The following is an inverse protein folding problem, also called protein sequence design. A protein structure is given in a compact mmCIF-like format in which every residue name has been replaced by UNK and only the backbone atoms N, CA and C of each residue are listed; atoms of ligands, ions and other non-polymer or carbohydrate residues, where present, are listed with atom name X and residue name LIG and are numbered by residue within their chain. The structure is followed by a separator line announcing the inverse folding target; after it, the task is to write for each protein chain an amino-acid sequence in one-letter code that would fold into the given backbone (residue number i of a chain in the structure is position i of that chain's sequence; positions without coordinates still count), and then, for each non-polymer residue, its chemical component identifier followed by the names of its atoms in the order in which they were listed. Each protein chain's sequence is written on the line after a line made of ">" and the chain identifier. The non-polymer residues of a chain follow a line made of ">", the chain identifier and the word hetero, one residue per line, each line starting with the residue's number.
data_IF_600148811032
#
_entry.id   IF_600148811032
#
_cell.length_a   1.000
_cell.length_b   1.000
_cell.length_c   1.000
_cell.angle_alpha   90.00
_cell.angle_beta   90.00
_cell.angle_gamma   90.00
#
_symmetry.space_group_name_H-M   'P 1'
#
loop_
_entity.id
_entity.type
_entity.pdbx_description
1 polymer ?
#
# COMPACT_ATOMS: atom_id res chain seq x y z
N UNK A 1 18.36 -25.21 -43.36
CA UNK A 1 19.01 -23.47 -42.96
C UNK A 1 18.30 -22.69 -41.84
N UNK A 2 19.82 -22.46 -41.34
CA UNK A 2 19.40 -22.02 -39.95
C UNK A 2 18.28 -20.47 -39.75
N UNK A 3 17.32 -20.34 -39.41
CA UNK A 3 16.73 -19.20 -39.50
C UNK A 3 17.33 -18.08 -39.04
N UNK A 4 17.56 -17.43 -39.24
CA UNK A 4 18.49 -16.10 -38.92
C UNK A 4 17.69 -15.81 -36.86
N UNK A 5 18.27 -16.11 -36.20
CA UNK A 5 17.52 -15.46 -35.27
C UNK A 5 17.35 -13.81 -34.36
N UNK A 6 16.94 -13.13 -34.36
CA UNK A 6 16.85 -11.47 -33.90
C UNK A 6 17.60 -11.77 -32.60
N UNK A 7 18.40 -11.22 -32.35
CA UNK A 7 19.44 -10.46 -30.73
C UNK A 7 18.89 -9.41 -30.43
N UNK A 8 18.61 -9.68 -29.05
CA UNK A 8 17.57 -9.07 -27.90
C UNK A 8 18.38 -8.60 -26.70
N UNK A 9 18.25 -7.55 -26.25
CA UNK A 9 19.41 -7.18 -25.14
C UNK A 9 18.10 -7.87 -23.83
N UNK A 10 18.59 -7.52 -22.60
CA UNK A 10 17.49 -8.01 -21.34
C UNK A 10 16.74 -7.04 -21.04
N UNK A 11 16.42 -5.77 -21.77
CA UNK A 11 15.15 -4.98 -22.01
C UNK A 11 15.37 -4.23 -23.55
N UNK A 12 14.30 -4.62 -24.35
CA UNK A 12 14.13 -3.94 -25.74
C UNK A 12 12.38 -3.36 -25.41
N UNK A 13 12.25 -2.69 -27.14
CA UNK A 13 11.32 -1.51 -26.72
C UNK A 13 10.14 -2.92 -28.19
N UNK A 14 9.00 -2.56 -28.19
CA UNK A 14 8.34 -3.20 -28.93
C UNK A 14 7.23 -2.79 -29.34
N UNK A 15 5.95 -3.16 -30.21
CA UNK A 15 4.65 -2.63 -30.85
C UNK A 15 3.66 -3.55 -30.68
N UNK A 16 2.35 -3.28 -30.70
CA UNK A 16 1.17 -3.95 -30.31
C UNK A 16 0.14 -3.64 -31.37
N UNK A 17 0.36 -3.44 -32.58
CA UNK A 17 -0.33 -2.41 -33.40
C UNK A 17 -2.18 -2.92 -33.54
N UNK A 18 -2.25 -4.09 -33.12
CA UNK A 18 -4.08 -4.26 -33.14
C UNK A 18 -4.36 -4.16 -32.47
N UNK A 19 -3.70 -3.84 -30.91
CA UNK A 19 -4.34 -3.09 -29.35
C UNK A 19 -4.09 -1.96 -29.33
N UNK A 20 -3.40 -1.17 -31.02
CA UNK A 20 -3.25 0.52 -30.83
C UNK A 20 -2.05 1.07 -29.63
N UNK A 21 -0.96 -0.22 -29.24
CA UNK A 21 0.24 -0.04 -28.67
C UNK A 21 1.74 0.13 -29.67
N UNK A 22 1.77 1.45 -30.10
CA UNK A 22 2.46 1.86 -30.70
C UNK A 22 3.95 1.83 -30.34
N UNK A 23 4.58 1.87 -29.32
CA UNK A 23 5.72 1.09 -28.64
C UNK A 23 5.17 1.38 -27.24
N UNK A 24 6.19 0.32 -26.66
CA UNK A 24 6.34 -0.57 -25.11
C UNK A 24 7.60 -0.98 -24.90
N UNK A 25 8.05 -0.40 -23.53
CA UNK A 25 9.48 -1.37 -23.14
C UNK A 25 8.93 -2.59 -22.83
N UNK A 26 9.82 -3.56 -22.92
CA UNK A 26 9.39 -4.88 -22.72
C UNK A 26 10.91 -5.60 -21.98
N UNK A 27 10.61 -5.79 -20.81
CA UNK A 27 12.04 -6.84 -20.08
C UNK A 27 11.62 -8.09 -20.98
N UNK A 28 12.87 -8.63 -21.29
CA UNK A 28 13.43 -9.92 -21.97
C UNK A 28 13.51 -11.27 -21.10
N UNK A 29 12.72 -11.97 -20.65
CA UNK A 29 12.50 -12.86 -19.48
C UNK A 29 12.64 -14.12 -20.11
N UNK A 30 13.25 -15.04 -20.35
CA UNK A 30 13.62 -16.47 -20.49
C UNK A 30 13.18 -16.87 -19.65
N UNK A 31 13.25 -16.90 -18.20
CA UNK A 31 12.63 -17.60 -17.09
C UNK A 31 10.24 -17.42 -17.50
N UNK A 32 10.32 -16.53 -17.86
CA UNK A 32 8.68 -16.43 -17.66
C UNK A 32 8.60 -17.54 -19.00
N UNK A 33 7.46 -18.66 -19.06
CA UNK A 33 6.90 -19.47 -19.57
C UNK A 33 6.39 -18.55 -21.11
N UNK A 34 5.00 -17.76 -20.71
CA UNK A 34 4.58 -16.80 -21.42
C UNK A 34 4.37 -15.50 -21.29
N UNK A 35 4.25 -14.84 -22.24
CA UNK A 35 4.77 -13.53 -22.17
C UNK A 35 3.46 -12.99 -21.06
N UNK A 36 3.79 -11.59 -20.30
CA UNK A 36 2.87 -11.15 -19.60
C UNK A 36 3.18 -9.42 -19.81
N UNK A 37 1.22 -8.71 -20.29
CA UNK A 37 1.43 -7.37 -20.54
C UNK A 37 0.93 -6.84 -19.00
N UNK A 38 0.97 -5.50 -18.60
CA UNK A 38 0.69 -4.88 -17.64
C UNK A 38 -1.04 -4.28 -17.92
N UNK A 39 -1.80 -4.28 -17.49
CA UNK A 39 -3.06 -4.38 -17.77
C UNK A 39 -4.15 -3.63 -16.46
N UNK A 40 -5.32 -2.81 -16.43
CA UNK A 40 -5.93 -2.70 -16.05
C UNK A 40 -7.46 -2.39 -16.47
N UNK A 41 -8.41 -2.51 -15.66
CA UNK A 41 -9.96 -2.54 -16.31
C UNK A 41 -10.07 -3.60 -16.33
N UNK A 42 -9.34 -4.75 -16.36
CA UNK A 42 -9.74 -6.17 -17.18
C UNK A 42 -11.63 -6.91 -16.77
N UNK A 43 -11.97 -6.51 -18.23
CA UNK A 43 -13.15 -6.98 -17.99
C UNK A 43 -13.60 -7.35 -19.08
N UNK A 44 -13.95 -9.30 -19.14
CA UNK A 44 -14.53 -9.31 -19.82
C UNK A 44 -15.97 -9.58 -20.57
N UNK A 45 -16.08 -9.46 -21.81
CA UNK A 45 -17.14 -9.24 -22.59
C UNK A 45 -17.91 -9.79 -23.70
N UNK A 46 -18.99 -9.86 -24.18
CA UNK A 46 -19.61 -10.31 -25.52
C UNK A 46 -19.59 -9.54 -26.63
N UNK A 47 -19.08 -9.31 -27.54
CA UNK A 47 -18.62 -9.02 -28.82
C UNK A 47 -19.21 -9.81 -29.73
N UNK A 48 -20.23 -9.26 -30.83
CA UNK A 48 -21.09 -10.25 -31.66
C UNK A 48 -21.19 -11.74 -31.34
N UNK A 49 -21.59 -12.40 -30.57
CA UNK A 49 -21.62 -13.39 -30.01
C UNK A 49 -20.28 -14.13 -29.36
N UNK A 50 -19.30 -13.83 -29.70
CA UNK A 50 -17.48 -14.23 -29.48
C UNK A 50 -17.28 -13.21 -27.85
N UNK A 51 -16.35 -14.21 -27.09
CA UNK A 51 -15.66 -13.53 -26.15
C UNK A 51 -14.97 -12.62 -26.24
N UNK A 52 -14.44 -11.68 -25.51
CA UNK A 52 -13.89 -10.53 -25.51
C UNK A 52 -13.49 -10.33 -24.38
N UNK A 53 -12.20 -9.69 -23.99
CA UNK A 53 -11.94 -8.61 -23.03
C UNK A 53 -11.26 -6.96 -23.36
N UNK A 54 -11.74 -6.28 -22.24
CA UNK A 54 -11.80 -5.09 -23.08
C UNK A 54 -10.99 -4.61 -21.75
N UNK A 55 -9.54 -3.97 -21.69
CA UNK A 55 -9.09 -3.31 -20.61
C UNK A 55 -7.92 -2.16 -20.94
N UNK A 56 -7.22 -1.58 -20.05
CA UNK A 56 -6.79 -0.35 -20.16
C UNK A 56 -5.14 -0.81 -20.02
N UNK A 57 -4.23 -0.08 -21.01
CA UNK A 57 -2.88 -0.20 -20.83
C UNK A 57 -1.98 1.34 -20.58
N UNK A 58 -0.85 1.30 -19.94
CA UNK A 58 -0.16 2.46 -19.31
C UNK A 58 0.93 2.20 -19.53
N UNK A 59 1.52 2.70 -21.38
CA UNK A 59 2.47 1.92 -22.55
C UNK A 59 3.52 2.55 -22.07
N UNK A 60 3.94 3.76 -20.86
CA UNK A 60 4.52 4.39 -20.78
C UNK A 60 5.23 4.14 -19.36
N UNK A 61 6.24 4.35 -18.60
CA UNK A 61 7.40 3.50 -17.37
C UNK A 61 6.62 4.53 -16.75
N UNK A 62 6.16 4.68 -15.01
CA UNK A 62 6.22 5.88 -14.15
C UNK A 62 4.97 6.58 -14.90
N UNK A 63 4.20 6.50 -15.70
CA UNK A 63 3.29 7.65 -16.55
C UNK A 63 1.85 6.43 -16.48
N UNK A 64 1.02 6.89 -15.80
CA UNK A 64 -0.29 6.62 -15.67
C UNK A 64 -1.49 7.46 -16.72
N UNK A 65 -0.69 8.94 -16.57
CA UNK A 65 -1.80 9.44 -17.50
C UNK A 65 -2.26 9.00 -19.08
N UNK A 66 -0.99 8.39 -19.78
CA UNK A 66 -1.05 7.98 -21.08
C UNK A 66 -2.17 6.68 -20.49
N UNK A 67 -3.16 6.74 -20.99
CA UNK A 67 -3.84 5.48 -21.06
C UNK A 67 -4.51 5.16 -22.90
N UNK A 68 -4.16 3.81 -22.94
CA UNK A 68 -4.61 2.87 -24.29
C UNK A 68 -5.75 2.20 -23.97
N UNK A 69 -6.70 2.22 -24.40
CA UNK A 69 -8.05 1.60 -24.49
C UNK A 69 -8.22 0.58 -25.28
N UNK A 70 -7.57 -0.92 -24.84
CA UNK A 70 -7.65 -2.35 -25.82
C UNK A 70 -8.87 -3.15 -25.24
N UNK A 71 -9.50 -3.34 -26.48
CA UNK A 71 -10.05 -4.48 -26.70
C UNK A 71 -9.88 -5.65 -27.82
N UNK A 72 -9.88 -7.23 -27.55
CA UNK A 72 -9.20 -8.57 -27.97
C UNK A 72 -10.39 -9.55 -27.81
N UNK A 73 -10.56 -10.51 -28.83
CA UNK A 73 -11.16 -11.79 -28.72
C UNK A 73 -10.01 -12.65 -26.99
N UNK A 74 -11.03 -13.00 -26.39
CA UNK A 74 -10.72 -14.06 -25.36
C UNK A 74 -10.28 -15.31 -25.95
N UNK A 75 -8.70 -15.21 -25.56
CA UNK A 75 -7.91 -17.06 -26.49
C UNK A 75 -8.58 -17.88 -25.55
N UNK A 76 -8.04 -17.76 -24.00
CA UNK A 76 -8.01 -18.56 -23.34
C UNK A 76 -7.94 -17.88 -21.59
N UNK A 77 -8.39 -19.14 -20.31
CA UNK A 77 -7.75 -18.10 -19.32
C UNK A 77 -6.61 -19.58 -18.57
N UNK A 78 -5.64 -18.79 -18.20
CA UNK A 78 -4.23 -20.06 -17.78
C UNK A 78 -3.84 -19.38 -16.07
N UNK A 79 -3.50 -20.26 -15.40
CA UNK A 79 -3.49 -20.35 -14.31
C UNK A 79 -1.70 -19.89 -14.38
N UNK A 80 -0.96 -18.92 -13.78
CA UNK A 80 0.04 -18.91 -13.73
C UNK A 80 0.71 -18.84 -12.47
N UNK A 81 1.82 -19.10 -11.96
CA UNK A 81 2.46 -19.06 -10.67
C UNK A 81 3.70 -18.33 -11.27
N UNK A 82 3.38 -17.34 -10.13
CA UNK A 82 4.22 -16.20 -9.68
C UNK A 82 5.76 -17.10 -9.07
N UNK A 83 7.13 -16.83 -9.17
CA UNK A 83 8.05 -16.72 -8.33
C UNK A 83 7.81 -16.90 -7.15
N UNK A 84 7.16 -15.68 -6.10
CA UNK A 84 6.68 -15.85 -5.37
C UNK A 84 5.65 -16.99 -4.65
N UNK A 85 5.17 -17.97 -5.67
CA UNK A 85 4.53 -19.18 -5.26
C UNK A 85 2.95 -18.70 -5.45
N UNK A 86 2.41 -17.54 -5.60
CA UNK A 86 1.38 -16.90 -5.86
C UNK A 86 0.87 -17.42 -7.20
N UNK A 87 -0.54 -18.32 -6.99
CA UNK A 87 -1.23 -18.51 -8.49
C UNK A 87 -2.52 -17.29 -8.57
N UNK A 88 -2.42 -17.46 -10.15
CA UNK A 88 -3.17 -15.97 -10.34
C UNK A 88 -4.31 -16.87 -11.85
N UNK A 89 -5.46 -16.70 -12.15
CA UNK A 89 -6.24 -17.00 -13.41
C UNK A 89 -6.15 -15.68 -14.09
N UNK A 90 -5.36 -15.64 -15.36
CA UNK A 90 -5.28 -14.79 -16.18
C UNK A 90 -5.99 -15.00 -17.27
N UNK A 91 -6.43 -13.81 -18.17
CA UNK A 91 -7.30 -13.95 -19.32
C UNK A 91 -5.94 -13.90 -20.29
N UNK A 92 -5.76 -14.61 -21.40
CA UNK A 92 -5.00 -14.75 -22.46
C UNK A 92 -5.67 -13.83 -23.73
N UNK A 93 -5.04 -12.96 -23.88
CA UNK A 93 -5.05 -13.02 -25.49
C UNK A 93 -4.09 -13.24 -26.48
N UNK A 94 -4.26 -13.15 -28.09
CA UNK A 94 -3.51 -13.50 -28.78
C UNK A 94 -3.07 -12.46 -30.01
N UNK A 95 -1.94 -11.46 -30.34
CA UNK A 95 -2.28 -10.24 -31.32
C UNK A 95 -0.34 -10.58 -31.83
N UNK A 96 0.03 -9.50 -32.83
CA UNK A 96 0.84 -9.69 -33.45
C UNK A 96 2.13 -8.73 -32.63
N UNK A 97 2.63 -9.00 -32.33
CA UNK A 97 3.95 -8.49 -31.45
C UNK A 97 5.15 -8.11 -32.94
N UNK A 98 5.25 -6.57 -33.00
CA UNK A 98 6.59 -6.32 -33.75
C UNK A 98 7.78 -5.55 -33.08
N UNK A 99 8.87 -6.17 -33.69
CA UNK A 99 10.22 -6.17 -32.32
C UNK A 99 11.27 -5.64 -33.50
N UNK A 100 12.14 -4.14 -33.52
CA UNK A 100 12.56 -4.26 -35.19
C UNK A 100 12.05 -4.17 -36.47
N UNK A 101 13.22 -5.25 -36.98
CA UNK A 101 12.32 -5.23 -38.26
C UNK A 101 11.59 -6.97 -38.75
N UNK A 102 11.38 -7.45 -36.95
CA UNK A 102 10.57 -8.53 -37.08
C UNK A 102 9.16 -8.70 -36.73
N UNK A 103 8.23 -9.67 -37.22
CA UNK A 103 6.99 -9.67 -36.53
C UNK A 103 6.29 -11.03 -36.81
N UNK A 104 5.31 -11.23 -35.73
CA UNK A 104 5.16 -12.39 -35.22
C UNK A 104 3.96 -12.53 -34.15
N UNK A 105 2.98 -13.64 -34.93
CA UNK A 105 1.59 -13.84 -33.67
C UNK A 105 2.18 -14.24 -32.51
N UNK A 106 1.89 -13.76 -30.93
CA UNK A 106 2.12 -14.45 -30.12
C UNK A 106 1.24 -14.61 -28.79
N UNK A 107 0.67 -15.62 -28.00
CA UNK A 107 0.11 -15.12 -26.77
C UNK A 107 0.56 -14.52 -25.69
N UNK A 108 -0.10 -13.67 -24.77
CA UNK A 108 0.22 -12.57 -23.63
C UNK A 108 -0.63 -12.97 -22.51
N UNK A 109 -0.20 -13.18 -21.42
CA UNK A 109 -1.56 -13.27 -20.67
C UNK A 109 -1.61 -11.05 -19.98
N UNK A 110 -2.99 -11.27 -19.68
CA UNK A 110 -3.38 -10.04 -18.91
C UNK A 110 -3.57 -9.91 -17.91
N UNK A 111 -2.78 -8.97 -16.94
CA UNK A 111 -2.61 -8.99 -15.14
C UNK A 111 -2.32 -7.62 -15.23
N UNK A 112 -2.70 -7.31 -13.89
CA UNK A 112 -2.10 -6.05 -12.97
C UNK A 112 -0.40 -6.11 -12.82
N UNK A 113 0.28 -5.43 -12.72
CA UNK A 113 1.96 -5.83 -12.82
C UNK A 113 2.78 -4.29 -12.29
N UNK A 114 0.93 -3.25 -11.85
CA UNK A 114 2.24 -1.82 -11.29
C UNK A 114 3.24 -2.21 -10.12
N UNK A 115 3.33 -3.21 -8.77
CA UNK A 115 3.94 -3.66 -8.10
C UNK A 115 5.40 -4.19 -8.95
N UNK A 116 5.53 -4.31 -10.47
CA UNK A 116 6.90 -5.11 -10.94
C UNK A 116 7.81 -4.27 -12.03
N UNK A 117 7.17 -3.70 -11.83
CA UNK A 117 8.01 -2.49 -12.35
C UNK A 117 8.34 -2.48 -13.85
N UNK A 118 7.95 -3.55 -14.67
CA UNK A 118 7.92 -3.47 -16.28
C UNK A 118 6.41 -4.23 -16.47
N UNK A 119 5.98 -3.11 -17.42
CA UNK A 119 4.86 -3.37 -18.36
C UNK A 119 4.15 -4.08 -19.13
N UNK A 120 5.56 -4.33 -19.68
CA UNK A 120 5.60 -5.97 -20.27
C UNK A 120 7.23 -7.01 -20.02
N UNK A 121 6.35 -8.18 -19.85
CA UNK A 121 7.87 -9.29 -20.47
C UNK A 121 7.23 -10.42 -21.40
N UNK A 122 8.33 -10.45 -22.28
CA UNK A 122 8.56 -11.43 -23.16
C UNK A 122 8.95 -12.46 -22.49
N UNK A 123 8.23 -13.25 -23.08
CA UNK A 123 8.16 -14.83 -22.55
C UNK A 123 9.01 -15.59 -23.55
N UNK A 124 9.26 -17.14 -22.58
CA UNK A 124 10.43 -18.02 -23.65
C UNK A 124 9.55 -18.37 -24.78
N UNK A 125 7.99 -18.54 -24.65
CA UNK A 125 7.33 -19.24 -25.42
C UNK A 125 6.88 -18.05 -27.01
N UNK A 126 6.99 -16.67 -26.66
CA UNK A 126 7.50 -16.01 -28.03
C UNK A 126 8.58 -15.93 -28.62
N UNK A 127 9.66 -16.27 -27.46
CA UNK A 127 11.14 -16.03 -28.64
C UNK A 127 11.40 -17.50 -29.24
N UNK A 128 10.78 -18.59 -28.31
CA UNK A 128 11.57 -19.84 -29.24
C UNK A 128 11.10 -19.64 -30.67
N UNK A 129 12.46 -20.28 -30.76
CA UNK A 129 13.08 -20.62 -32.24
C UNK A 129 13.29 -19.19 -33.16
N UNK A 130 13.21 -17.87 -32.40
CA UNK A 130 12.95 -16.57 -32.89
C UNK A 130 14.15 -16.07 -32.60
N UNK A 131 14.41 -15.76 -31.22
CA UNK A 131 15.20 -14.87 -30.71
C UNK A 131 16.51 -15.58 -29.75
N UNK A 132 17.47 -14.78 -29.81
CA UNK A 132 18.88 -15.06 -29.14
C UNK A 132 18.86 -14.03 -28.14
N UNK A 133 19.41 -14.25 -26.75
CA UNK A 133 19.16 -13.08 -26.12
C UNK A 133 20.43 -13.49 -25.63
N UNK A 134 20.99 -11.71 -25.46
CA UNK A 134 22.03 -10.90 -25.17
C UNK A 134 22.08 -10.45 -23.38
N UNK A 135 22.57 -11.26 -22.63
CA UNK A 135 21.96 -10.36 -20.95
C UNK A 135 22.73 -9.55 -21.20
N UNK A 136 23.91 -8.43 -21.19
CA UNK A 136 25.42 -7.70 -21.29
C UNK A 136 24.12 -6.60 -21.98
N UNK A 137 23.76 -6.78 -23.11
CA UNK A 137 23.40 -5.17 -23.49
C UNK A 137 21.48 -5.41 -23.45
N UNK A 138 21.25 -4.08 -23.90
CA UNK A 138 20.00 -3.32 -23.90
C UNK A 138 20.19 -2.53 -24.83
N UNK A 139 18.52 -2.56 -25.24
CA UNK A 139 18.05 -1.76 -26.17
C UNK A 139 19.37 -2.33 -27.61
N UNK A 140 19.25 -3.45 -28.04
CA UNK A 140 20.06 -3.44 -29.03
C UNK A 140 19.09 -3.33 -30.24
N UNK A 141 18.28 -2.93 -30.75
CA UNK A 141 17.15 -2.72 -31.78
C UNK A 141 17.09 -1.15 -31.53
N UNK A 142 17.57 -0.69 -30.61
CA UNK A 142 17.60 0.97 -30.44
C UNK A 142 16.57 1.76 -29.25
N UNK A 143 16.21 2.71 -28.88
CA UNK A 143 15.50 3.50 -28.11
C UNK A 143 15.02 4.53 -28.32
N UNK A 144 14.04 4.92 -28.17
CA UNK A 144 13.04 6.18 -28.34
C UNK A 144 13.15 7.36 -27.69
N UNK A 145 13.23 8.01 -28.08
CA UNK A 145 13.81 9.58 -27.10
C UNK A 145 12.20 10.00 -26.03
N UNK A 146 12.41 10.70 -25.30
CA UNK A 146 11.40 11.32 -24.26
C UNK A 146 10.65 11.66 -25.05
N UNK A 147 10.60 12.67 -26.13
CA UNK A 147 9.88 13.23 -27.26
C UNK A 147 9.13 12.74 -28.12
N UNK A 148 9.92 11.60 -28.67
CA UNK A 148 9.26 11.03 -29.52
C UNK A 148 8.30 9.97 -28.61
N UNK A 149 8.36 9.52 -27.21
CA UNK A 149 7.16 9.09 -26.88
C UNK A 149 6.19 9.90 -26.33
N UNK A 150 6.12 11.10 -26.28
CA UNK A 150 5.40 11.90 -26.05
C UNK A 150 4.41 12.34 -27.57
N UNK A 151 5.39 12.44 -28.83
CA UNK A 151 4.45 12.55 -29.69
C UNK A 151 3.64 11.38 -30.09
N UNK A 152 4.72 10.58 -30.21
CA UNK A 152 3.72 8.79 -30.27
C UNK A 152 2.37 8.74 -29.27
N UNK A 153 2.35 8.96 -28.48
CA UNK A 153 1.12 9.40 -27.34
C UNK A 153 0.05 10.68 -26.92
N UNK A 154 0.80 11.39 -27.55
CA UNK A 154 0.34 12.80 -27.11
C UNK A 154 -1.17 12.70 -27.47
N UNK A 155 -2.06 11.86 -28.18
CA UNK A 155 -3.72 11.59 -28.24
C UNK A 155 -4.10 10.91 -27.27
N UNK A 156 -3.51 10.16 -26.41
CA UNK A 156 -3.26 8.69 -25.22
C UNK A 156 -3.56 9.44 -23.83
N UNK A 157 -3.58 10.75 -24.23
CA UNK A 157 -3.05 11.71 -22.18
C UNK A 157 -4.70 11.86 -22.45
N UNK A 158 -5.66 11.27 -21.14
CA UNK A 158 -6.62 11.35 -20.45
C UNK A 158 -6.74 13.03 -19.77
N UNK A 159 -7.77 13.60 -20.40
CA UNK A 159 -7.82 14.80 -19.35
C UNK A 159 -8.22 14.57 -18.00
N UNK A 160 -7.42 15.07 -17.55
CA UNK A 160 -7.91 14.58 -15.33
C UNK A 160 -9.59 15.58 -15.59
N UNK A 161 -10.28 14.34 -15.32
CA UNK A 161 -11.71 14.78 -15.04
C UNK A 161 -11.97 14.35 -13.71
N UNK A 162 -11.20 14.05 -13.01
CA UNK A 162 -11.45 13.95 -11.39
C UNK A 162 -10.56 15.09 -10.43
N UNK A 163 -11.03 15.18 -9.57
CA UNK A 163 -10.84 16.27 -8.21
C UNK A 163 -9.74 16.31 -8.29
N UNK A 164 -9.40 17.24 -7.72
CA UNK A 164 -7.79 17.64 -7.10
C UNK A 164 -7.36 16.90 -5.49
N UNK A 165 -6.77 15.85 -5.80
CA UNK A 165 -6.27 15.68 -3.95
C UNK A 165 -4.62 15.74 -3.32
N UNK A 166 -4.36 15.95 -2.55
CA UNK A 166 -3.13 16.70 -1.75
C UNK A 166 -2.85 15.26 -1.19
N UNK A 167 -1.63 14.65 -1.17
CA UNK A 167 -1.06 13.89 -0.54
C UNK A 167 -0.20 14.62 0.76
N UNK A 168 -0.53 14.48 1.71
CA UNK A 168 0.23 15.31 2.44
C UNK A 168 1.01 14.50 3.34
N UNK A 169 2.59 14.66 2.82
CA UNK A 169 3.44 13.78 3.86
C UNK A 169 4.84 14.76 3.77
N UNK A 170 5.66 13.37 4.40
CA UNK A 170 7.23 13.99 4.59
C UNK A 170 8.35 13.50 3.22
N UNK A 171 8.00 12.60 3.02
CA UNK A 171 9.15 11.89 2.29
C UNK A 171 8.23 11.10 0.81
N UNK A 172 8.36 11.44 -0.71
CA UNK A 172 7.61 11.41 -1.71
C UNK A 172 8.24 9.70 -2.35
N UNK A 173 9.66 9.32 -1.89
CA UNK A 173 9.84 8.16 -2.34
C UNK A 173 9.78 6.87 -1.39
N UNK A 174 8.97 6.87 -0.48
CA UNK A 174 8.00 5.76 0.08
C UNK A 174 7.10 5.59 -0.80
N UNK A 175 7.38 3.92 -0.96
CA UNK A 175 6.30 2.99 -1.28
C UNK A 175 4.82 3.09 -1.32
N UNK A 176 4.46 3.67 -0.08
CA UNK A 176 3.01 3.86 0.13
C UNK A 176 2.65 4.95 -0.60
N UNK A 177 3.53 6.22 -0.54
CA UNK A 177 3.40 7.72 -1.20
C UNK A 177 2.92 7.43 -2.30
N UNK A 178 4.11 7.29 -3.08
CA UNK A 178 3.80 6.60 -4.76
C UNK A 178 3.15 5.90 -5.18
N UNK A 179 2.88 4.84 -4.28
CA UNK A 179 0.67 3.89 -4.62
C UNK A 179 0.04 4.92 -4.41
N UNK A 180 -0.31 6.06 -3.47
CA UNK A 180 -1.24 6.56 -3.38
C UNK A 180 -1.27 7.84 -4.59
N UNK A 181 -0.13 8.28 -4.88
CA UNK A 181 -0.43 9.04 -5.84
C UNK A 181 -1.08 8.92 -7.43
N UNK A 182 -0.14 7.53 -7.96
CA UNK A 182 -0.20 6.62 -8.81
C UNK A 182 -1.65 6.28 -8.94
N UNK A 183 -2.46 5.50 -7.75
CA UNK A 183 -3.59 5.09 -7.98
C UNK A 183 -4.44 6.31 -7.69
N UNK A 184 -4.56 7.64 -7.45
CA UNK A 184 -5.26 8.37 -7.86
C UNK A 184 -5.13 9.25 -9.38
N UNK A 185 -3.85 9.40 -10.14
CA UNK A 185 -3.78 9.34 -11.39
C UNK A 185 -4.54 8.62 -12.30
N UNK A 186 -3.94 7.36 -11.82
CA UNK A 186 -4.55 6.35 -12.83
C UNK A 186 -6.48 6.62 -12.69
N UNK A 187 -7.21 6.80 -11.72
CA UNK A 187 -8.09 7.06 -11.60
C UNK A 187 -8.88 8.39 -12.17
N UNK A 188 -7.71 9.08 -12.50
CA UNK A 188 -8.30 10.46 -13.62
C UNK A 188 -8.20 11.34 -12.87
N UNK A 189 -7.44 11.73 -11.41
CA UNK A 189 -7.64 12.65 -10.16
C UNK A 189 -6.14 13.64 -10.60
N UNK A 190 -6.37 14.77 -10.08
CA UNK A 190 -5.00 15.49 -10.27
C UNK A 190 -4.26 15.40 -9.08
N UNK A 191 -3.29 14.84 -9.05
CA UNK A 191 -2.40 14.33 -7.79
C UNK A 191 -1.44 15.54 -7.44
N UNK A 192 -1.13 15.99 -6.10
CA UNK A 192 0.08 16.30 -5.72
C UNK A 192 0.74 16.28 -4.42
N UNK A 193 1.93 16.13 -4.47
CA UNK A 193 2.97 15.80 -3.41
C UNK A 193 2.20 17.02 -2.21
N UNK A 194 2.40 17.23 -1.35
CA UNK A 194 2.97 18.12 -0.55
C UNK A 194 3.54 17.87 0.50
N UNK A 195 4.68 18.36 0.91
CA UNK A 195 5.75 17.81 2.32
C UNK A 195 4.96 19.14 3.45
N UNK A 196 5.09 18.02 4.10
CA UNK A 196 4.45 19.08 5.03
C UNK A 196 5.25 20.20 6.12
N UNK A 197 6.58 19.68 5.89
CA UNK A 197 7.57 21.02 6.46
C UNK A 197 7.68 22.12 5.59
N UNK A 198 7.36 22.05 4.32
CA UNK A 198 6.98 23.52 3.56
C UNK A 198 5.80 23.80 3.20
N UNK A 199 4.62 23.68 4.43
CA UNK A 199 3.32 23.96 4.52
C UNK A 199 3.38 24.98 5.44
N UNK A 200 2.63 26.49 5.55
CA UNK A 200 2.80 26.87 6.71
C UNK A 200 0.95 27.80 6.28
N UNK A 201 0.84 28.23 7.29
CA UNK A 201 -0.75 28.89 7.34
C UNK A 201 -0.88 29.89 8.28
N UNK A 202 -2.12 30.64 7.44
CA UNK A 202 -2.48 31.98 8.11
C UNK A 202 -4.07 31.83 8.04
N UNK A 203 -4.14 31.86 9.94
CA UNK A 203 -4.97 31.92 10.97
C UNK A 203 -6.18 33.51 10.71
N UNK A 204 -6.78 33.14 10.14
CA UNK A 204 -7.30 34.38 9.35
C UNK A 204 -9.25 34.14 9.55
N UNK A 205 -9.87 34.86 10.18
CA UNK A 205 -11.27 34.28 10.38
C UNK A 205 -12.15 34.52 8.75
N UNK A 206 -11.82 35.55 8.25
CA UNK A 206 -12.45 35.31 6.76
C UNK A 206 -11.57 34.99 5.67
N UNK A 207 -10.45 34.96 5.76
CA UNK A 207 -9.56 34.13 4.73
C UNK A 207 -8.79 33.61 4.98
N UNK A 208 -8.96 32.26 5.58
CA UNK A 208 -7.97 31.05 6.14
C UNK A 208 -7.01 30.44 4.94
N UNK A 209 -5.95 30.29 5.19
CA UNK A 209 -4.98 30.06 3.55
C UNK A 209 -3.96 28.84 4.51
N UNK A 210 -3.60 28.22 3.58
CA UNK A 210 -2.35 27.26 3.65
C UNK A 210 -1.52 27.56 2.54
N UNK A 211 -0.01 27.86 2.61
CA UNK A 211 0.79 28.09 1.63
C UNK A 211 1.81 27.22 1.66
N UNK A 212 2.47 27.24 0.31
CA UNK A 212 3.64 26.24 0.15
C UNK A 212 5.11 26.85 0.12
N UNK A 213 6.01 26.10 0.24
CA UNK A 213 7.01 27.05 -0.26
C UNK A 213 7.26 27.49 -1.73
N UNK A 214 7.83 29.22 -1.26
CA UNK A 214 7.66 29.86 -3.14
C UNK A 214 6.29 30.73 -2.62
N UNK A 215 5.50 30.85 -1.88
CA UNK A 215 3.67 31.32 -1.99
C UNK A 215 3.01 31.19 -2.48
N UNK A 216 2.96 29.91 -2.59
CA UNK A 216 1.79 29.50 -3.83
C UNK A 216 0.68 28.85 -2.39
N UNK A 217 -0.32 29.46 -2.84
CA UNK A 217 -1.65 29.17 -2.10
C UNK A 217 -2.25 27.81 -2.11
N UNK A 218 -2.81 27.17 -1.43
CA UNK A 218 -3.07 25.72 -1.63
C UNK A 218 -4.71 25.45 -1.39
N UNK A 219 -5.43 26.06 -1.96
CA UNK A 219 -6.99 26.58 -1.51
C UNK A 219 -7.90 25.93 -2.58
N UNK A 220 -7.25 25.38 -3.48
CA UNK A 220 -8.12 24.34 -4.91
C UNK A 220 -7.50 23.05 -4.58
N UNK A 221 -7.85 22.60 -3.58
CA UNK A 221 -8.00 21.08 -3.19
C UNK A 221 -9.14 20.48 -2.45
N UNK A 222 -9.83 19.58 -2.99
CA UNK A 222 -10.82 18.70 -3.11
C UNK A 222 -10.63 17.92 -1.60
N UNK A 223 -9.72 17.28 -1.64
CA UNK A 223 -9.32 16.25 -0.64
C UNK A 223 -7.77 15.98 -0.30
N UNK A 224 -7.86 16.10 0.91
CA UNK A 224 -6.52 15.60 1.65
C UNK A 224 -6.09 14.26 1.99
N UNK A 225 -5.02 13.53 1.42
CA UNK A 225 -4.67 12.04 2.12
C UNK A 225 -3.43 12.65 3.32
N UNK A 226 -3.60 12.85 4.44
CA UNK A 226 -2.76 13.05 5.43
C UNK A 226 -1.55 11.71 5.88
N UNK A 227 -0.54 11.53 5.53
CA UNK A 227 0.36 10.60 6.07
C UNK A 227 1.61 11.06 6.71
N UNK A 228 1.25 10.95 7.77
CA UNK A 228 2.02 11.93 9.14
C UNK A 228 2.62 11.10 9.84
N UNK A 229 4.44 11.03 9.70
CA UNK A 229 4.80 10.21 10.16
C UNK A 229 4.57 10.51 12.25
N UNK A 230 5.03 9.58 13.24
CA UNK A 230 4.66 10.61 14.34
C UNK A 230 5.26 11.29 15.46
N UNK A 231 6.64 11.55 14.37
CA UNK A 231 7.78 12.75 14.88
C UNK A 231 7.35 13.88 14.72
N UNK A 232 6.46 14.29 13.68
CA UNK A 232 5.81 15.54 13.07
C UNK A 232 4.11 15.59 13.51
N UNK A 233 3.62 14.17 13.99
CA UNK A 233 2.26 14.76 14.49
C UNK A 233 1.29 15.98 14.56
N UNK A 234 1.97 16.90 15.53
CA UNK A 234 1.67 18.52 15.95
C UNK A 234 1.27 19.00 14.98
N UNK A 235 2.07 18.92 14.19
CA UNK A 235 2.59 20.09 13.19
C UNK A 235 1.25 19.25 11.77
N UNK A 236 1.46 18.17 11.55
CA UNK A 236 0.71 17.51 10.59
C UNK A 236 -0.80 17.52 10.88
N UNK A 237 -0.97 17.36 11.79
CA UNK A 237 -2.41 17.71 12.57
C UNK A 237 -2.91 18.84 12.27
N UNK A 238 -2.28 19.85 12.87
CA UNK A 238 -2.69 21.14 12.81
C UNK A 238 -2.62 21.50 11.15
N UNK A 239 -2.11 21.39 10.26
CA UNK A 239 -2.32 21.66 8.78
C UNK A 239 -3.57 20.82 8.33
N UNK A 240 -3.52 19.60 8.77
CA UNK A 240 -4.93 18.55 8.40
C UNK A 240 -6.08 19.56 9.20
N UNK A 241 -6.19 20.00 9.98
CA UNK A 241 -7.20 20.74 10.80
C UNK A 241 -7.57 22.17 10.52
N UNK A 242 -6.37 22.75 9.46
CA UNK A 242 -6.65 23.86 8.91
C UNK A 242 -6.87 23.69 7.21
N UNK A 243 -6.84 22.56 6.95
CA UNK A 243 -7.31 22.33 5.25
C UNK A 243 -8.92 21.43 5.96
N UNK A 244 -9.22 20.91 6.56
CA UNK A 244 -10.74 20.77 7.21
C UNK A 244 -11.51 22.06 7.80
N UNK A 245 -10.89 22.98 8.37
CA UNK A 245 -11.56 24.63 8.35
C UNK A 245 -11.63 25.20 7.06
N UNK A 246 -11.09 24.87 6.34
CA UNK A 246 -11.30 25.12 4.15
C UNK A 246 -12.46 24.26 3.89
N UNK A 247 -13.09 23.35 4.53
CA UNK A 247 -14.08 22.62 4.07
C UNK A 247 -13.22 21.25 2.86
N UNK A 248 -12.10 21.09 3.19
CA UNK A 248 -11.02 20.32 2.69
C UNK A 248 -11.48 18.84 2.84
N UNK A 249 -11.76 17.69 2.13
CA UNK A 249 -12.08 16.78 2.91
C UNK A 249 -10.82 16.02 3.31
N UNK A 250 -10.70 14.74 4.65
CA UNK A 250 -9.47 14.39 4.48
C UNK A 250 -9.20 13.25 5.20
N UNK A 251 -8.63 12.43 4.41
CA UNK A 251 -8.47 11.18 5.15
C UNK A 251 -6.97 10.29 5.54
N UNK A 252 -7.32 10.12 6.70
CA UNK A 252 -8.36 10.35 7.68
C UNK A 252 -8.37 12.17 8.38
N UNK A 253 -9.09 12.43 9.00
CA UNK A 253 -9.55 12.92 9.63
C UNK A 253 -8.29 13.55 10.99
N UNK A 254 -8.00 15.46 11.20
CA UNK A 254 -7.39 15.45 12.21
C UNK A 254 -6.99 15.06 14.08
N UNK A 255 -8.56 14.70 13.71
CA UNK A 255 -9.28 14.31 15.55
C UNK A 255 -8.12 12.38 15.69
N UNK A 256 -9.38 12.06 14.55
CA UNK A 256 -8.84 10.80 14.62
C UNK A 256 -7.46 10.13 14.32
N UNK A 257 -6.45 11.07 13.98
CA UNK A 257 -5.11 10.53 13.73
C UNK A 257 -4.75 10.62 14.96
N UNK A 258 -4.84 12.08 15.61
CA UNK A 258 -4.52 12.38 17.28
C UNK A 258 -5.43 11.28 18.12
N UNK A 259 -6.10 11.07 18.09
CA UNK A 259 -6.80 10.08 19.04
C UNK A 259 -5.32 8.48 18.72
N UNK A 260 -5.84 8.03 17.34
CA UNK A 260 -4.78 6.77 16.95
C UNK A 260 -3.36 6.96 17.53
N UNK A 261 -2.79 8.26 17.98
CA UNK A 261 -1.76 8.32 17.96
C UNK A 261 -1.41 8.37 19.85
N UNK A 262 -2.44 8.64 20.60
CA UNK A 262 -2.02 8.67 21.78
C UNK A 262 -2.60 7.40 22.23
N UNK A 263 -1.41 6.40 22.39
CA UNK A 263 -2.00 4.91 22.86
C UNK A 263 -2.99 4.36 24.19
N UNK A 264 -2.49 5.59 25.04
CA UNK A 264 -3.28 5.03 26.19
C UNK A 264 -4.62 5.64 25.66
N UNK A 265 -4.86 5.99 25.14
CA UNK A 265 -6.83 7.36 25.05
C UNK A 265 -6.98 5.91 23.98
N UNK A 266 -6.32 5.43 23.19
CA UNK A 266 -6.56 4.67 21.99
C UNK A 266 -6.98 3.28 22.72
N UNK A 267 -6.58 3.02 23.34
CA UNK A 267 -6.90 1.72 24.16
C UNK A 267 -8.24 1.89 25.18
N UNK A 268 -8.57 2.80 26.03
CA UNK A 268 -9.50 3.39 26.77
C UNK A 268 -10.44 3.40 25.90
N UNK A 269 -10.54 3.93 24.96
CA UNK A 269 -11.95 4.00 23.89
C UNK A 269 -12.04 2.89 23.43
N UNK A 270 -11.27 1.85 23.17
CA UNK A 270 -11.43 0.43 22.47
C UNK A 270 -12.33 -0.57 23.74
N UNK A 271 -12.17 0.05 25.06
CA UNK A 271 -12.30 -0.82 25.86
C UNK A 271 -13.82 -0.22 25.91
N UNK A 272 -13.71 0.91 25.81
CA UNK A 272 -15.25 1.52 25.69
C UNK A 272 -16.33 1.23 25.10
N UNK A 273 -15.65 0.72 23.68
CA UNK A 273 -16.52 0.34 22.38
C UNK A 273 -16.45 -1.61 22.55
N UNK A 274 -16.59 -2.15 23.80
CA UNK A 274 -16.30 -3.36 24.05
C UNK A 274 -15.77 -4.24 22.70
N UNK A 275 -14.20 -3.85 22.83
CA UNK A 275 -13.79 -4.30 22.05
C UNK A 275 -12.34 -4.72 23.14
N UNK A 276 -12.39 -6.11 22.96
CA UNK A 276 -11.29 -6.63 24.36
C UNK A 276 -9.58 -6.23 23.17
N UNK A 277 -8.95 -6.16 24.69
CA UNK A 277 -7.66 -5.66 24.16
C UNK A 277 -7.03 -6.35 25.23
N UNK A 278 -5.24 -7.04 25.23
CA UNK A 278 -5.08 -7.92 26.35
C UNK A 278 -4.72 -6.86 27.71
N UNK A 279 -4.88 -7.70 29.18
CA UNK A 279 -4.78 -7.30 29.72
C UNK A 279 -3.91 -5.74 30.36
N UNK A 280 -4.20 -4.30 30.37
CA UNK A 280 -2.80 -3.51 30.42
C UNK A 280 -3.14 -2.74 31.67
N UNK A 281 -1.99 -2.83 32.36
CA UNK A 281 -1.84 -1.41 33.09
C UNK A 281 -0.94 0.07 32.72
N UNK A 282 -1.35 0.96 33.19
CA UNK A 282 -0.71 1.95 32.92
C UNK A 282 -0.07 2.60 33.63
N UNK A 283 0.79 3.34 34.05
CA UNK A 283 1.83 4.21 35.07
C UNK A 283 2.87 4.92 34.57
N UNK A 284 3.00 6.28 35.33
CA UNK A 284 3.97 7.11 35.58
C UNK A 284 4.88 6.89 36.16
N UNK A 285 5.09 6.71 37.77
CA UNK A 285 6.25 6.63 38.29
C UNK A 285 5.47 5.78 39.78
N UNK A 286 5.32 4.27 39.19
CA UNK A 286 4.94 3.87 40.30
C UNK A 286 5.61 3.31 41.77
N UNK A 287 5.44 3.90 42.73
CA UNK A 287 6.17 3.28 43.84
C UNK A 287 6.20 1.77 43.99
N UNK A 288 5.05 1.27 43.60
CA UNK A 288 4.41 0.01 43.88
C UNK A 288 4.55 -0.96 41.97
N UNK A 289 5.81 -1.22 41.95
CA UNK A 289 5.99 -1.67 40.92
C UNK A 289 5.51 -3.31 40.84
N UNK A 290 5.65 -3.96 42.20
CA UNK A 290 4.91 -5.29 42.44
C UNK A 290 3.61 -5.50 42.01
N UNK A 291 3.17 -4.17 42.11
CA UNK A 291 1.70 -4.11 42.22
C UNK A 291 0.96 -3.98 40.97
N UNK A 292 2.01 -3.50 40.34
CA UNK A 292 1.79 -2.98 38.66
C UNK A 292 1.86 -4.39 37.88
N UNK A 293 2.91 -5.19 38.41
CA UNK A 293 3.06 -6.24 37.50
C UNK A 293 2.04 -7.69 37.78
N UNK A 294 1.64 -7.82 39.24
CA UNK A 294 0.42 -8.06 39.91
C UNK A 294 -1.11 -7.51 39.11
N UNK A 295 -1.58 -7.13 38.90
CA UNK A 295 -2.27 -6.21 37.53
C UNK A 295 -2.78 -6.52 36.74
N UNK A 296 -1.24 -6.93 35.71
CA UNK A 296 -1.29 -7.67 34.39
C UNK A 296 -1.21 -9.00 34.18
N UNK A 297 -1.37 -9.87 36.01
CA UNK A 297 -1.11 -11.43 35.48
C UNK A 297 0.13 -11.78 36.07
N UNK A 298 0.85 -11.05 36.22
CA UNK A 298 2.49 -11.56 36.18
C UNK A 298 3.46 -11.28 34.89
N UNK A 299 4.25 -12.25 35.47
CA UNK A 299 5.35 -12.37 33.98
C UNK A 299 5.02 -13.63 33.49
N UNK A 300 5.46 -13.83 31.88
CA UNK A 300 6.02 -13.08 31.17
C UNK A 300 5.35 -11.75 30.68
N UNK A 301 5.55 -11.04 30.89
CA UNK A 301 5.02 -9.11 30.35
C UNK A 301 5.00 -8.38 29.08
N UNK A 302 5.01 -7.58 28.49
CA UNK A 302 4.94 -6.19 28.22
C UNK A 302 5.64 -5.23 28.46
N UNK A 303 6.47 -4.72 28.53
CA UNK A 303 6.39 -3.23 28.83
C UNK A 303 6.77 -2.08 27.41
N UNK A 304 5.71 -1.60 27.22
CA UNK A 304 5.80 -0.15 26.45
C UNK A 304 5.93 1.02 26.71
N UNK A 305 6.66 1.54 25.50
CA UNK A 305 6.81 3.38 26.00
C UNK A 305 5.74 3.87 25.41
N UNK A 306 5.18 5.10 25.48
CA UNK A 306 3.86 5.88 25.32
C UNK A 306 4.65 6.73 24.02
N UNK A 307 6.05 7.03 24.48
CA UNK A 307 7.01 7.97 23.53
C UNK A 307 7.63 7.23 22.56
N UNK A 308 7.45 6.82 21.21
CA UNK A 308 8.42 5.51 20.81
C UNK A 308 7.80 5.63 18.91
N UNK A 309 8.24 5.01 18.50
CA UNK A 309 7.50 4.72 16.94
C UNK A 309 8.35 3.74 16.43
N UNK A 310 7.46 2.74 15.74
CA UNK A 310 8.38 1.12 15.01
C UNK A 310 9.06 0.42 16.30
N UNK A 311 8.06 0.16 17.23
CA UNK A 311 8.72 -0.85 18.06
C UNK A 311 9.88 -0.68 19.10
N UNK A 312 10.47 0.22 18.99
CA UNK A 312 11.95 0.95 19.88
C UNK A 312 10.57 1.53 21.17
N UNK A 313 10.56 1.09 22.04
CA UNK A 313 10.27 0.61 23.29
C UNK A 313 9.30 -0.20 23.74
N UNK A 314 9.52 -1.22 23.42
CA UNK A 314 8.46 -2.41 23.57
C UNK A 314 9.40 -3.18 23.96
N UNK A 315 9.20 -3.83 25.08
CA UNK A 315 10.25 -4.83 25.69
C UNK A 315 9.57 -5.98 26.51
N UNK A 316 10.23 -7.55 26.17
CA UNK A 316 9.41 -8.60 26.67
C UNK A 316 10.15 -8.82 28.32
N UNK A 317 9.67 -8.72 29.11
CA UNK A 317 10.14 -8.81 30.73
C UNK A 317 9.69 -10.46 30.91
N UNK A 318 10.51 -11.47 30.47
CA UNK A 318 10.10 -12.98 30.74
C UNK A 318 10.34 -13.47 32.43
N UNK A 319 11.04 -12.18 33.25
CA UNK A 319 10.81 -12.78 34.93
C UNK A 319 10.30 -11.28 35.21
N UNK A 320 10.23 -11.32 36.75
CA UNK A 320 9.81 -10.09 37.59
C UNK A 320 10.87 -9.35 38.03
N UNK A 321 11.86 -9.80 38.25
CA UNK A 321 13.40 -9.04 38.39
C UNK A 321 13.46 -8.16 37.17
N UNK A 322 12.89 -8.81 35.73
CA UNK A 322 13.25 -8.11 34.97
C UNK A 322 12.65 -6.96 34.60
N UNK A 323 11.50 -7.64 34.63
CA UNK A 323 10.54 -6.61 34.86
C UNK A 323 10.41 -5.05 35.83
N UNK A 324 10.81 -5.29 36.60
CA UNK A 324 11.60 -4.57 37.68
C UNK A 324 11.93 -3.61 37.31
N UNK A 325 13.52 -3.73 36.88
CA UNK A 325 14.53 -3.98 36.35
C UNK A 325 14.01 -2.30 34.89
N UNK A 326 13.29 -3.06 34.41
CA UNK A 326 13.07 -2.04 32.71
C UNK A 326 11.99 -1.27 33.55
N UNK A 327 10.60 -1.32 34.17
CA UNK A 327 9.99 -0.63 34.84
C UNK A 327 10.81 0.43 35.21
N UNK A 328 11.85 -0.05 36.34
CA UNK A 328 12.62 0.62 37.35
C UNK A 328 13.69 2.22 36.32
N UNK A 329 13.77 1.28 35.54
CA UNK A 329 15.09 2.10 33.96
C UNK A 329 14.08 3.24 33.34
N UNK A 330 12.37 2.99 33.04
CA UNK A 330 11.97 3.66 32.34
C UNK A 330 11.52 4.63 33.42
N UNK A 331 11.27 4.44 34.84
CA UNK A 331 11.11 5.94 35.68
C UNK A 331 12.19 6.82 35.77
N UNK A 332 13.76 6.49 35.81
CA UNK A 332 14.52 7.70 36.28
C UNK A 332 14.13 7.98 34.77
N UNK A 333 13.66 7.85 33.79
CA UNK A 333 13.55 9.03 32.53
C UNK A 333 12.34 9.40 32.50
N UNK A 334 11.73 9.42 33.61
CA UNK A 334 10.45 10.23 34.31
C UNK A 334 9.56 10.41 32.82
N UNK A 335 8.91 8.89 32.51
CA UNK A 335 8.49 8.24 31.34
C UNK A 335 7.56 7.58 31.68
N UNK A 336 6.23 7.83 30.50
CA UNK A 336 4.86 7.10 30.91
C UNK A 336 5.26 5.58 30.28
N UNK A 337 4.62 4.26 30.89
CA UNK A 337 4.87 3.32 30.59
C UNK A 337 3.31 2.56 30.83
N UNK A 338 3.34 1.70 29.82
CA UNK A 338 1.89 0.21 29.47
C UNK A 338 2.80 -0.93 30.20
N UNK A 339 2.10 -1.48 30.86
CA UNK A 339 2.59 -2.88 31.06
C UNK A 339 1.78 -3.33 30.56
N UNK A 340 1.37 -4.24 30.22
CA UNK A 340 0.38 -5.74 29.37
C UNK A 340 0.86 -6.67 29.61
N UNK A 341 0.15 -7.89 29.55
CA UNK A 341 -0.01 -9.39 29.33
C UNK A 341 0.53 -10.03 28.00
N UNK A 342 1.49 -10.42 28.39
CA UNK A 342 2.22 -11.59 26.89
C UNK A 342 1.45 -13.06 26.56
N UNK A 343 0.89 -12.33 25.30
CA UNK A 343 0.08 -13.57 24.74
C UNK A 343 0.74 -14.97 24.13
N UNK A 344 1.56 -15.00 24.76
CA UNK A 344 2.43 -16.46 24.69
C UNK A 344 2.27 -17.40 23.61
N UNK A 345 0.66 -17.98 23.70
CA UNK A 345 0.11 -18.71 22.46
C UNK A 345 -0.20 -18.12 21.34
N UNK A 346 0.29 -17.22 21.11
CA UNK A 346 0.15 -16.63 19.91
C UNK A 346 1.98 -16.92 19.28
N UNK A 347 2.75 -17.50 20.01
CA UNK A 347 3.97 -17.95 19.01
C UNK A 347 4.59 -16.71 18.76
N UNK A 348 4.68 -15.59 18.24
CA UNK A 348 5.14 -14.63 17.79
C UNK A 348 4.49 -13.74 16.56
N UNK A 349 3.05 -14.44 16.36
CA UNK A 349 2.35 -14.35 15.22
C UNK A 349 1.19 -13.02 15.78
N UNK A 350 1.16 -12.59 15.03
CA UNK A 350 -0.30 -11.24 14.61
C UNK A 350 -0.80 -10.94 13.39
N UNK A 351 -1.73 -10.67 13.40
CA UNK A 351 -3.08 -10.00 12.68
C UNK A 351 -2.71 -8.96 11.89
N UNK A 352 -2.72 -8.30 10.80
CA UNK A 352 -2.87 -6.78 10.22
C UNK A 352 -3.77 -7.04 9.40
N UNK A 353 -5.23 -6.48 9.90
CA UNK A 353 -6.19 -6.21 9.18
C UNK A 353 -6.64 -4.81 9.10
N UNK A 354 -6.32 -4.44 7.11
CA UNK A 354 -6.89 -3.08 6.74
C UNK A 354 -7.92 -2.65 6.70
N UNK A 355 -8.75 -2.11 6.95
CA UNK A 355 -10.24 -1.33 6.85
C UNK A 355 -9.78 -0.40 6.12
N UNK A 356 -11.10 -0.13 5.16
CA UNK A 356 -11.14 1.15 4.76
C UNK A 356 -12.71 0.91 4.31
N UNK A 357 -13.19 2.37 4.92
CA UNK A 357 -14.74 2.67 4.31
C UNK A 357 -15.77 1.64 5.11
N UNK A 358 -15.02 1.57 6.16
CA UNK A 358 -16.09 0.37 7.56
C UNK A 358 -16.04 -1.27 6.92
N UNK A 359 -14.68 -1.80 5.65
CA UNK A 359 -14.46 -2.69 5.17
C UNK A 359 -13.49 -3.35 5.65
N UNK A 360 -13.17 -4.45 5.59
CA UNK A 360 -12.03 -5.13 5.87
C UNK A 360 -11.60 -5.54 4.46
N UNK A 361 -10.54 -4.92 3.95
CA UNK A 361 -10.14 -4.85 2.35
C UNK A 361 -9.25 -5.91 2.28
N UNK A 362 -8.33 -6.19 3.50
CA UNK A 362 -7.04 -7.26 3.49
C UNK A 362 -6.46 -7.22 4.42
N UNK A 363 -6.16 -8.61 4.72
CA UNK A 363 -5.69 -9.26 5.72
C UNK A 363 -3.95 -9.87 5.72
N UNK A 364 -2.95 -9.78 6.49
CA UNK A 364 -2.28 -10.72 6.47
C UNK A 364 -1.73 -10.99 7.74
N UNK A 365 -0.95 -12.71 8.32
CA UNK A 365 -0.59 -12.72 9.13
C UNK A 365 0.59 -12.10 9.21
N UNK A 366 1.64 -11.82 10.00
CA UNK A 366 3.11 -11.44 10.78
C UNK A 366 3.56 -12.54 11.49
N UNK A 367 4.52 -13.09 11.31
CA UNK A 367 5.50 -13.97 11.98
C UNK A 367 7.03 -13.18 12.26
N UNK A 368 7.32 -13.19 13.73
CA UNK A 368 8.37 -12.65 13.80
C UNK A 368 9.65 -13.94 13.89
N UNK A 369 10.81 -13.03 13.44
CA UNK A 369 12.32 -14.54 13.73
C UNK A 369 12.20 -14.90 14.80
N UNK A 370 12.80 -16.02 14.43
CA UNK A 370 13.01 -16.83 15.19
C UNK A 370 13.99 -16.71 16.49
N UNK A 371 13.36 -16.11 18.29
CA UNK A 371 13.86 -15.44 19.41
C UNK A 371 13.68 -14.37 19.40
N UNK A 372 12.73 -13.78 18.19
CA UNK A 372 11.80 -12.91 18.49
C UNK A 372 10.38 -12.60 18.56
N UNK A 373 10.04 -11.83 19.61
CA UNK A 373 8.44 -11.69 19.94
C UNK A 373 7.23 -10.86 18.75
N UNK A 374 8.31 -9.61 18.39
CA UNK A 374 7.54 -8.70 17.52
C UNK A 374 7.63 -8.92 16.21
N UNK A 375 6.13 -9.22 15.36
CA UNK A 375 6.10 -9.67 14.14
C UNK A 375 6.22 -8.44 13.17
N UNK A 376 6.68 -7.58 13.45
CA UNK A 376 7.04 -6.31 12.88
C UNK A 376 7.45 -6.53 11.48
N UNK A 377 7.26 -6.69 10.36
CA UNK A 377 7.79 -6.19 9.01
C UNK A 377 9.31 -5.44 9.15
N UNK A 378 9.37 -4.57 9.58
CA UNK A 378 10.45 -3.62 9.17
C UNK A 378 11.74 -4.73 10.58
N UNK A 379 11.30 -5.30 11.46
CA UNK A 379 12.32 -6.39 12.25
C UNK A 379 12.53 -7.25 11.39
N UNK A 380 12.18 -7.66 10.08
CA UNK A 380 12.56 -8.91 9.35
C UNK A 380 11.85 -10.11 9.50
N UNK A 381 10.46 -10.11 9.93
CA UNK A 381 8.71 -11.00 9.77
C UNK A 381 8.76 -11.26 8.71
N UNK A 382 7.96 -12.14 8.72
CA UNK A 382 7.25 -12.31 7.25
C UNK A 382 6.08 -12.49 7.18
N UNK A 383 5.48 -12.13 6.16
CA UNK A 383 3.72 -12.04 5.93
C UNK A 383 3.35 -12.99 5.25
N UNK A 384 2.43 -13.80 5.67
CA UNK A 384 1.81 -14.60 4.51
C UNK A 384 0.01 -14.02 5.03
N UNK A 385 -0.61 -14.39 3.47
CA UNK A 385 -1.95 -13.73 3.42
C UNK A 385 -2.87 -14.67 4.49
N UNK A 386 -3.83 -14.34 5.06
CA UNK A 386 -4.48 -14.77 5.64
C UNK A 386 -6.09 -14.63 5.45
N UNK A 387 -7.09 -15.68 5.76
CA UNK A 387 -8.24 -15.28 6.07
C UNK A 387 -9.28 -14.88 7.38
N UNK A 388 -8.97 -14.18 7.28
CA UNK A 388 -9.54 -13.38 8.97
C UNK A 388 -11.08 -13.81 9.32
N UNK A 389 -11.24 -14.35 10.69
CA UNK A 389 -12.37 -15.33 11.00
C UNK A 389 -13.91 -14.06 11.21
N UNK A 390 -15.02 -13.93 11.12
CA UNK A 390 -16.25 -13.10 11.26
C UNK A 390 -15.55 -12.28 12.30
N UNK A 391 -15.18 -12.55 13.66
CA UNK A 391 -15.06 -11.74 14.85
C UNK A 391 -13.80 -11.07 14.66
N UNK A 392 -12.72 -11.64 14.05
CA UNK A 392 -11.18 -10.65 13.91
C UNK A 392 -11.77 -9.65 12.77
N UNK A 393 -12.28 -9.69 11.81
CA UNK A 393 -13.07 -8.77 11.29
C UNK A 393 -14.38 -7.33 12.08
N UNK A 394 -14.98 -7.75 12.53
CA UNK A 394 -16.44 -7.37 13.77
C UNK A 394 -15.20 -6.05 14.21
N UNK A 395 -14.07 -7.10 15.15
CA UNK A 395 -13.14 -6.35 16.06
C UNK A 395 -12.69 -5.22 15.52
N UNK A 396 -11.70 -5.34 14.13
CA UNK A 396 -11.22 -4.37 12.87
C UNK A 396 -11.98 -3.09 12.56
N UNK A 397 -13.40 -3.84 12.14
CA UNK A 397 -14.77 -2.74 11.65
C UNK A 397 -14.77 -1.91 13.36
N UNK A 398 -15.00 -2.29 14.03
CA UNK A 398 -15.84 -1.99 14.88
C UNK A 398 -14.33 -0.60 16.04
N UNK A 399 -13.15 -0.88 15.95
CA UNK A 399 -12.18 -0.11 16.19
C UNK A 399 -11.98 0.79 15.06
N UNK A 400 -12.30 0.63 14.18
CA UNK A 400 -12.06 1.79 13.12
C UNK A 400 -12.94 2.83 13.38
N UNK A 401 -13.99 2.30 13.80
CA UNK A 401 -15.33 3.54 13.69
C UNK A 401 -15.25 3.86 15.11
N UNK A 402 -14.89 3.62 15.89
CA UNK A 402 -14.88 3.73 17.62
C UNK A 402 -13.54 4.92 17.62
N UNK A 403 -12.76 5.06 16.35
CA UNK A 403 -11.69 6.13 16.57
C UNK A 403 -11.48 6.85 15.40
N UNK A 404 -12.92 6.87 14.61
CA UNK A 404 -13.56 7.67 13.37
C UNK A 404 -12.74 7.65 12.34
N UNK A 405 -11.93 6.87 12.45
CA UNK A 405 -10.68 5.97 10.82
C UNK A 405 -11.79 5.50 9.66
N UNK A 406 -11.20 6.23 8.68
CA UNK A 406 -12.43 5.66 7.39
C UNK A 406 -10.98 4.64 7.10
N UNK A 407 -9.50 5.26 7.19
CA UNK A 407 -8.29 4.08 6.81
C UNK A 407 -7.53 3.96 7.99
N UNK A 408 -7.61 2.25 8.81
CA UNK A 408 -6.57 1.99 9.25
C UNK A 408 -6.11 0.27 9.35
N UNK A 409 -5.07 0.35 9.68
CA UNK A 409 -4.32 -1.09 10.39
C UNK A 409 -4.72 -1.43 11.26
N UNK A 410 -5.67 -2.49 11.48
CA UNK A 410 -6.05 -2.89 13.18
C UNK A 410 -5.38 -4.34 13.30
N UNK A 411 -4.08 -4.14 14.16
CA UNK A 411 -3.48 -5.23 14.76
C UNK A 411 -4.35 -6.11 15.86
N UNK A 412 -4.36 -7.44 15.36
CA UNK A 412 -5.23 -8.49 16.24
C UNK A 412 -4.25 -9.24 16.59
N UNK A 413 -4.00 -10.07 17.55
CA UNK A 413 -3.62 -11.28 18.10
C UNK A 413 -4.76 -12.24 18.50
N UNK A 414 -4.20 -13.76 18.27
CA UNK A 414 -5.02 -14.75 18.61
C UNK A 414 -4.81 -15.34 20.50
N UNK A 415 -5.41 -15.40 20.95
CA UNK A 415 -5.13 -15.78 22.68
C UNK A 415 -6.54 -16.72 22.46
N UNK A 416 -6.06 -17.68 23.60
CA UNK A 416 -7.14 -18.75 24.54
C UNK A 416 -8.09 -17.94 24.92
N UNK A 417 -8.54 -16.51 24.80
CA UNK A 417 -9.62 -15.76 25.51
C UNK A 417 -10.56 -15.57 24.22
N UNK A 418 -9.67 -15.95 23.02
CA UNK A 418 -10.09 -15.21 21.57
C UNK A 418 -9.65 -13.80 21.05
N UNK A 419 -9.51 -13.30 19.98
CA UNK A 419 -8.83 -12.19 19.64
C UNK A 419 -8.79 -10.99 20.00
N UNK A 420 -7.75 -10.58 20.40
CA UNK A 420 -7.63 -9.49 21.38
C UNK A 420 -7.07 -8.83 20.48
N UNK A 421 -7.54 -7.19 20.24
CA UNK A 421 -6.65 -6.07 19.81
C UNK A 421 -5.38 -5.38 20.48
N UNK A 422 -4.55 -5.08 19.45
CA UNK A 422 -3.05 -5.11 19.96
C UNK A 422 -2.48 -3.09 19.76
N UNK A 423 -2.78 -2.66 18.68
CA UNK A 423 -3.09 -1.37 17.93
C UNK A 423 -3.91 -0.84 16.74
N UNK A 424 -4.05 -0.13 16.84
CA UNK A 424 -4.59 0.77 15.76
C UNK A 424 -4.17 2.26 15.00
N UNK A 425 -3.72 1.74 13.62
CA UNK A 425 -3.00 2.96 13.31
C UNK A 425 -3.84 3.29 12.03
N UNK A 426 -3.59 4.70 11.87
CA UNK A 426 -4.05 5.84 11.35
C UNK A 426 -3.41 5.95 10.13
N UNK A 427 -2.17 5.65 9.78
CA UNK A 427 -1.34 5.81 8.29
C UNK A 427 -0.27 4.72 8.05
N UNK A 428 -1.09 3.36 7.94
CA UNK A 428 -0.73 2.20 7.79
C UNK A 428 0.49 1.98 6.66
N UNK A 429 1.15 1.18 6.92
CA UNK A 429 2.34 0.78 5.19
C UNK A 429 1.26 0.11 4.38
N UNK A 430 1.79 0.09 3.54
CA UNK A 430 1.27 0.04 1.94
C UNK A 430 2.30 -1.36 1.43
N UNK A 431 3.40 -1.28 1.84
CA UNK A 431 4.18 -1.65 0.84
C UNK A 431 3.61 -3.67 1.39
N UNK A 432 4.17 -4.01 2.75
CA UNK A 432 3.51 -5.19 3.17
C UNK A 432 2.43 -5.80 2.76
N UNK A 433 1.65 -5.18 2.45
CA UNK A 433 0.25 -5.96 2.23
C UNK A 433 -0.52 -6.07 0.70
N UNK A 434 0.29 -4.46 -0.07
CA UNK A 434 0.20 -4.84 -1.36
C UNK A 434 0.88 -6.06 -1.88
N UNK A 435 2.02 -5.92 -1.42
CA UNK A 435 3.57 -7.26 -2.00
C UNK A 435 2.78 -8.77 -1.35
N UNK A 436 1.98 -8.84 -0.06
CA UNK A 436 1.76 -10.19 -0.04
C UNK A 436 0.20 -10.69 -0.36
N UNK A 437 -0.37 -9.58 -0.52
CA UNK A 437 -1.72 -9.72 -1.03
C UNK A 437 -2.56 -9.69 -2.85
N UNK A 438 -1.47 -8.99 -3.37
CA UNK A 438 -1.72 -8.05 -4.75
C UNK A 438 -2.90 -7.67 -4.69
N UNK A 439 -3.27 -7.01 -3.87
CA UNK A 439 -4.40 -6.20 -4.14
C UNK A 439 -3.85 -5.01 -4.02
N UNK A 440 -5.04 -4.00 -4.99
CA UNK A 440 -4.76 -2.98 -4.89
C UNK A 440 -5.22 -1.49 -4.03
N UNK A 441 -4.39 -1.52 -2.57
CA UNK A 441 -5.39 -1.32 -1.56
C UNK A 441 -5.11 0.72 -1.65
N UNK A 442 -4.02 1.46 -2.44
CA UNK A 442 -4.14 2.73 -2.59
C UNK A 442 -4.88 2.71 -3.65
N UNK A 443 -5.76 2.45 -4.38
CA UNK A 443 -6.84 2.10 -5.11
C UNK A 443 -8.07 2.12 -4.18
N UNK A 444 -8.53 1.57 -3.75
CA UNK A 444 -9.52 1.47 -2.52
C UNK A 444 -9.79 2.70 -1.62
N UNK A 445 -8.06 3.28 -1.33
CA UNK A 445 -8.64 4.33 -0.65
C UNK A 445 -8.84 5.91 -1.40
N UNK A 446 -8.23 5.92 -2.63
CA UNK A 446 -9.12 6.73 -3.53
C UNK A 446 -10.31 6.39 -4.01
N UNK A 447 -10.87 5.21 -4.13
CA UNK A 447 -12.30 5.34 -4.07
C UNK A 447 -13.11 5.57 -2.95
N UNK A 448 -12.02 5.16 -1.74
CA UNK A 448 -13.60 5.66 -0.67
C UNK A 448 -13.77 7.25 -0.49
N UNK A 449 -12.27 8.23 -1.49
CA UNK A 449 -12.72 9.32 -1.39
C UNK A 449 -13.85 9.97 -2.44
N UNK A 450 -13.60 9.42 -3.62
CA UNK A 450 -14.53 10.07 -4.43
C UNK A 450 -15.88 9.17 -4.13
N UNK A 451 -16.29 8.54 -3.02
CA UNK A 451 -17.67 8.88 -2.90
C UNK A 451 -18.21 9.78 -1.91
N UNK A 452 -17.32 10.39 -1.69
CA UNK A 452 -17.50 11.75 -0.66
C UNK A 452 -18.27 13.00 -1.86
N UNK A 453 -17.94 12.59 -3.26
CA UNK A 453 -17.82 13.23 -4.44
C UNK A 453 -19.10 13.10 -5.48
N UNK A 454 -19.82 13.89 -6.02
CA UNK A 454 -20.35 13.92 -7.39
C UNK A 454 -19.70 13.93 -8.50
N UNK A 455 -18.34 13.02 -8.75
CA UNK A 455 -18.32 12.56 -9.95
C UNK A 455 -18.67 11.64 -10.90
#
# INVERSE_FOLDING_TARGET
>A
MLQSKIILGSEEWCSFPELGIPIIKARVDSGAKTSALHAINIAPFKKEGQNWVKFDINPIQNNVKTVIHCEAPLVDKRIVKSSSGFREERYVIQTNLEIGNSNWLIEMTLTNRDSMGFRMLLGREAMSGRVMVDPEQQYVLGQPTSDSLKEVYKNSEKASSGIRIGLLASNPELYSNKRIMEAGEMRGHEMHFLNIKECYMKLDAKTPEIHYRGGLILNQFDAIIPRIRPSITFYGCALTRQFEAMNVFCLNSSTAITQSRDKLFSLQLLLQSGIEIPTTGFAHSPLDTDDLIKMVGGTPLIVKLLEGTQGKGVVLAETKKAAESVINAFKSLNANILVQEFIKEANGKDLRLFVIDGKVVAAIQREALAGEFRANIHLGGTASVIKPTTEEKKIAIRAAKAMDLKVAGVDIIRSSKGPLLLEVNSSPGLEGIEGATNKDIAGEMIRAIEKNFKL
#
